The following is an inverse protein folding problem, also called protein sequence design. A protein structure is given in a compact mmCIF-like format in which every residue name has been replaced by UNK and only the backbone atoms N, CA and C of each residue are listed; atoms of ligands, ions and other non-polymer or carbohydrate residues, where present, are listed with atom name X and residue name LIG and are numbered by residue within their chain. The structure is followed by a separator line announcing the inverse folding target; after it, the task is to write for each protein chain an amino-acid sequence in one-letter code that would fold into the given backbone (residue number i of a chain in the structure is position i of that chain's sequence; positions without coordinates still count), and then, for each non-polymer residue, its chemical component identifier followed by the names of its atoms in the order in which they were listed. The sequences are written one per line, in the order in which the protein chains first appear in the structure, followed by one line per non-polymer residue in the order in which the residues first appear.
data_IF_591390147174
#
_entry.id   IF_591390147174
#
_cell.length_a   1.000
_cell.length_b   1.000
_cell.length_c   1.000
_cell.angle_alpha   90.00
_cell.angle_beta   90.00
_cell.angle_gamma   90.00
#
_symmetry.space_group_name_H-M   'P 1'
#
loop_
_entity.id
_entity.type
_entity.pdbx_description
1 polymer ?
#
# COMPACT_ATOMS: atom_id res chain seq x y z
N UNK A 1 -70.75 19.72 67.33
CA UNK A 1 -71.70 19.31 66.19
C UNK A 1 -71.39 18.26 65.74
N UNK A 2 -72.35 17.18 65.37
CA UNK A 2 -71.46 16.62 64.35
C UNK A 2 -71.02 15.70 63.48
N UNK A 3 -70.28 14.70 63.55
CA UNK A 3 -70.54 13.36 63.71
C UNK A 3 -70.80 12.64 61.81
N UNK A 4 -69.80 12.08 61.53
CA UNK A 4 -69.97 10.64 60.81
C UNK A 4 -68.64 10.70 60.24
N UNK A 5 -68.38 9.25 60.94
CA UNK A 5 -67.77 8.02 60.60
C UNK A 5 -68.21 7.31 59.59
N UNK A 6 -67.74 7.05 58.50
CA UNK A 6 -67.59 6.03 57.12
C UNK A 6 -66.33 5.38 57.02
N UNK A 7 -66.62 3.92 57.49
CA UNK A 7 -65.79 2.83 57.00
C UNK A 7 -65.15 2.60 55.72
N UNK A 8 -64.03 1.76 56.38
CA UNK A 8 -62.89 1.29 55.09
C UNK A 8 -63.41 0.43 54.15
N UNK A 9 -62.90 0.13 53.13
CA UNK A 9 -62.81 -0.93 52.50
C UNK A 9 -61.40 -0.65 51.55
N UNK A 10 -60.53 -1.93 51.96
CA UNK A 10 -58.96 -2.26 51.78
C UNK A 10 -59.37 -2.97 50.27
N UNK A 11 -59.05 -2.54 49.12
CA UNK A 11 -58.66 -2.83 47.76
C UNK A 11 -57.24 -3.16 48.19
N UNK A 12 -56.42 -4.53 47.84
CA UNK A 12 -55.33 -4.69 47.78
C UNK A 12 -54.94 -5.19 45.90
N UNK A 13 -54.24 -4.31 45.52
CA UNK A 13 -53.77 -4.29 44.46
C UNK A 13 -52.37 -4.97 43.87
N UNK A 14 -52.96 -5.83 43.73
CA UNK A 14 -51.45 -6.73 43.50
C UNK A 14 -50.71 -6.57 42.24
N UNK A 15 -50.07 -5.70 42.34
CA UNK A 15 -48.72 -5.04 40.99
C UNK A 15 -48.09 -6.21 40.68
N UNK A 16 -48.64 -6.70 39.32
CA UNK A 16 -47.93 -7.71 38.23
C UNK A 16 -47.21 -6.41 37.86
N UNK A 17 -45.34 -6.97 38.02
CA UNK A 17 -44.21 -6.27 37.59
C UNK A 17 -43.85 -7.13 36.43
N UNK A 18 -44.97 -6.36 34.71
CA UNK A 18 -44.34 -7.02 33.51
C UNK A 18 -42.73 -6.42 33.38
N UNK A 19 -41.77 -6.80 33.62
CA UNK A 19 -40.63 -6.58 33.04
C UNK A 19 -40.57 -7.06 31.73
N UNK A 20 -40.67 -6.47 30.71
CA UNK A 20 -40.28 -6.20 29.36
C UNK A 20 -39.00 -6.25 29.23
N UNK A 21 -38.69 -7.35 28.98
CA UNK A 21 -36.90 -7.29 28.30
C UNK A 21 -36.82 -7.34 27.12
N UNK A 22 -36.31 -6.06 27.04
CA UNK A 22 -36.28 -5.42 25.30
C UNK A 22 -34.90 -6.11 25.12
N UNK A 23 -34.97 -7.22 24.54
CA UNK A 23 -33.63 -7.83 23.75
C UNK A 23 -33.79 -7.00 22.58
N UNK A 24 -32.47 -6.03 22.99
CA UNK A 24 -31.95 -4.94 22.01
C UNK A 24 -31.54 -5.86 20.64
N UNK A 25 -32.04 -6.17 19.56
CA UNK A 25 -31.82 -6.63 18.59
C UNK A 25 -30.08 -5.03 18.18
N UNK A 26 -28.82 -5.91 18.85
CA UNK A 26 -28.20 -4.71 18.31
C UNK A 26 -27.99 -5.63 16.78
N UNK A 27 -28.82 -4.90 15.72
CA UNK A 27 -28.64 -5.08 14.21
C UNK A 27 -27.48 -4.79 13.89
N UNK A 28 -26.76 -5.82 13.78
CA UNK A 28 -25.25 -5.75 12.30
C UNK A 28 -25.38 -4.76 11.67
N UNK A 29 -24.43 -3.70 11.70
CA UNK A 29 -24.58 -2.82 10.72
C UNK A 29 -24.21 -3.80 9.21
N UNK A 30 -24.87 -3.13 8.47
CA UNK A 30 -24.74 -3.58 7.19
C UNK A 30 -23.65 -3.66 6.58
N UNK A 31 -23.01 -4.84 5.91
CA UNK A 31 -21.98 -4.99 5.53
C UNK A 31 -21.50 -3.99 4.37
N UNK A 32 -20.10 -3.54 4.34
CA UNK A 32 -19.62 -2.52 3.83
C UNK A 32 -19.87 -3.18 2.32
N UNK A 33 -20.31 -1.94 1.58
CA UNK A 33 -20.09 -2.08 -0.06
C UNK A 33 -19.43 -1.46 -0.62
N UNK A 34 -18.56 -2.05 -1.20
CA UNK A 34 -17.57 -1.24 -2.03
C UNK A 34 -17.66 -0.79 -3.48
N UNK A 35 -17.52 -0.08 -3.87
CA UNK A 35 -18.04 0.27 -5.16
C UNK A 35 -17.00 -0.25 -5.89
N UNK A 36 -15.57 0.19 -5.90
CA UNK A 36 -14.44 -1.05 -6.63
C UNK A 36 -13.80 -1.96 -6.11
N UNK A 37 -14.32 -2.85 -6.70
CA UNK A 37 -13.76 -4.36 -6.55
C UNK A 37 -12.70 -4.93 -7.84
N UNK A 38 -12.27 -5.58 -7.27
CA UNK A 38 -11.68 -6.57 -8.25
C UNK A 38 -12.32 -7.20 -9.08
N UNK A 39 -11.92 -7.77 -10.36
CA UNK A 39 -12.38 -8.11 -11.50
C UNK A 39 -12.58 -9.45 -10.99
N UNK A 40 -11.52 -10.32 -10.11
CA UNK A 40 -11.14 -11.48 -9.93
C UNK A 40 -11.71 -12.26 -8.78
N UNK A 41 -10.93 -13.00 -8.57
CA UNK A 41 -11.07 -13.63 -6.65
C UNK A 41 -10.19 -12.78 -5.82
N UNK A 42 -9.13 -12.36 -6.03
CA UNK A 42 -8.08 -11.69 -5.23
C UNK A 42 -7.83 -10.59 -5.74
N UNK A 43 -6.98 -9.97 -5.42
CA UNK A 43 -6.72 -8.30 -5.73
C UNK A 43 -5.42 -9.07 -6.84
N UNK A 44 -5.22 -7.91 -7.63
CA UNK A 44 -3.76 -7.69 -8.93
C UNK A 44 -3.03 -7.14 -7.36
N UNK A 45 -1.43 -7.81 -7.62
CA UNK A 45 -0.67 -7.68 -7.13
C UNK A 45 0.24 -6.71 -7.98
N UNK A 46 0.57 -5.47 -7.75
CA UNK A 46 1.35 -4.28 -7.81
C UNK A 46 2.67 -4.27 -6.99
N UNK A 47 3.62 -3.54 -7.90
CA UNK A 47 4.55 -3.56 -7.33
C UNK A 47 5.49 -1.95 -7.19
N UNK A 48 5.99 -0.93 -6.30
CA UNK A 48 6.83 0.28 -6.21
C UNK A 48 8.12 -0.22 -6.94
N UNK A 49 8.25 0.49 -8.05
CA UNK A 49 9.45 0.47 -8.85
C UNK A 49 10.26 1.42 -8.72
N UNK A 50 11.92 1.34 -8.52
CA UNK A 50 12.45 2.32 -7.74
C UNK A 50 13.48 2.50 -9.37
N UNK A 51 13.89 4.04 -10.36
CA UNK A 51 14.02 3.57 -11.22
C UNK A 51 15.71 4.62 -11.41
N UNK A 52 15.94 4.99 -10.36
CA UNK A 52 17.15 5.78 -9.81
C UNK A 52 18.69 5.60 -9.83
N UNK A 53 18.89 3.76 -10.33
CA UNK A 53 20.08 3.15 -9.48
C UNK A 53 20.76 3.14 -11.19
N UNK A 54 22.29 3.77 -10.95
CA UNK A 54 23.40 3.97 -11.80
C UNK A 54 23.54 5.09 -11.45
N UNK A 55 23.00 6.46 -11.10
CA UNK A 55 23.56 7.85 -10.89
C UNK A 55 24.16 7.89 -9.53
N UNK A 56 24.97 9.00 -9.24
CA UNK A 56 26.05 8.85 -8.10
C UNK A 56 24.80 9.70 -7.11
N UNK A 57 24.02 9.87 -6.85
CA UNK A 57 23.11 10.35 -5.66
C UNK A 57 22.48 8.76 -5.05
N UNK A 58 22.33 7.56 -5.44
CA UNK A 58 21.97 6.49 -4.87
C UNK A 58 22.87 5.70 -5.06
N UNK A 59 23.01 4.95 -4.00
CA UNK A 59 23.80 3.42 -3.66
C UNK A 59 24.04 2.96 -5.05
N UNK A 60 25.12 1.92 -4.98
CA UNK A 60 25.44 0.62 -5.92
C UNK A 60 24.95 -0.30 -5.48
N UNK A 61 23.59 -0.69 -6.35
CA UNK A 61 22.99 -2.08 -6.29
C UNK A 61 23.74 -3.09 -7.46
N UNK A 62 24.61 -2.79 -8.03
CA UNK A 62 25.19 -3.56 -9.17
C UNK A 62 24.59 -3.68 -10.57
N UNK A 63 24.15 -3.00 -10.75
CA UNK A 63 23.17 -2.72 -11.88
C UNK A 63 22.64 -1.37 -12.25
N UNK A 64 22.16 -0.28 -13.29
CA UNK A 64 21.61 0.43 -13.75
C UNK A 64 20.77 0.45 -13.97
N UNK A 65 19.65 1.20 -14.08
CA UNK A 65 17.99 1.33 -14.38
C UNK A 65 18.25 1.67 -15.64
N UNK A 66 19.48 1.85 -16.15
CA UNK A 66 19.46 2.33 -17.73
C UNK A 66 19.62 0.83 -18.30
N UNK A 67 20.05 0.05 -17.91
CA UNK A 67 19.71 -1.53 -18.42
C UNK A 67 18.87 -2.33 -19.15
N UNK A 68 18.60 -2.32 -20.09
CA UNK A 68 17.22 -3.14 -20.91
C UNK A 68 16.88 -4.66 -20.27
N UNK A 69 18.56 -5.45 -19.67
CA UNK A 69 18.69 -6.90 -19.62
C UNK A 69 18.33 -7.06 -18.11
N UNK A 70 18.75 -5.91 -17.34
CA UNK A 70 18.21 -5.51 -15.39
C UNK A 70 16.64 -5.62 -16.38
N UNK A 71 16.18 -4.63 -16.51
CA UNK A 71 14.79 -4.72 -16.56
C UNK A 71 13.69 -5.71 -17.61
N UNK A 72 14.38 -5.94 -18.17
CA UNK A 72 13.71 -7.24 -18.95
C UNK A 72 13.64 -8.22 -17.25
N UNK A 73 14.92 -8.51 -16.91
CA UNK A 73 15.00 -9.88 -16.00
C UNK A 73 14.37 -9.50 -14.86
N UNK A 74 13.85 -8.23 -14.22
CA UNK A 74 12.72 -8.27 -13.19
C UNK A 74 11.49 -8.12 -13.58
N UNK A 75 10.96 -7.72 -14.58
CA UNK A 75 10.04 -8.06 -15.28
C UNK A 75 9.75 -9.21 -15.11
N UNK A 76 10.44 -10.06 -15.39
CA UNK A 76 10.19 -11.98 -15.95
C UNK A 76 10.33 -12.40 -14.13
N UNK A 77 10.92 -12.28 -13.17
CA UNK A 77 10.85 -12.77 -11.68
C UNK A 77 9.80 -11.38 -10.99
N UNK A 78 9.76 -10.78 -11.38
CA UNK A 78 8.00 -9.87 -11.02
C UNK A 78 6.74 -10.72 -11.40
N UNK A 79 6.85 -11.31 -12.31
CA UNK A 79 5.51 -11.83 -13.47
C UNK A 79 6.10 -13.57 -12.31
N UNK A 80 7.18 -14.02 -12.22
CA UNK A 80 7.35 -15.45 -11.82
C UNK A 80 6.93 -14.92 -10.12
N UNK A 81 6.63 -13.89 -9.42
CA UNK A 81 6.12 -13.86 -8.60
C UNK A 81 4.66 -13.58 -7.76
N UNK A 82 4.09 -13.41 -9.24
CA UNK A 82 3.14 -13.13 -9.21
C UNK A 82 2.37 -11.44 -9.48
N UNK A 83 3.06 -10.52 -9.62
CA UNK A 83 3.13 -9.31 -9.78
C UNK A 83 2.51 -9.16 -11.31
N UNK A 84 1.52 -7.99 -11.32
CA UNK A 84 0.83 -7.32 -12.73
C UNK A 84 1.71 -6.12 -13.22
N UNK A 85 2.16 -5.79 -12.38
CA UNK A 85 2.26 -3.90 -12.53
C UNK A 85 3.61 -3.67 -11.78
N UNK A 86 4.48 -2.73 -12.51
CA UNK A 86 5.01 -2.08 -11.50
C UNK A 86 4.64 -0.12 -11.76
N UNK A 87 4.69 0.07 -10.22
CA UNK A 87 4.13 1.54 -10.06
C UNK A 87 5.53 2.21 -9.98
N UNK A 88 5.89 2.87 -10.84
CA UNK A 88 7.29 3.60 -11.14
C UNK A 88 7.42 4.96 -10.69
N UNK A 89 8.56 4.91 -9.50
CA UNK A 89 8.39 6.65 -8.65
C UNK A 89 8.72 7.15 -9.97
N UNK A 90 8.04 8.76 -9.98
CA UNK A 90 8.68 9.43 -11.09
C UNK A 90 8.53 10.99 -10.67
N UNK A 91 9.77 11.52 -11.18
CA UNK A 91 9.73 13.06 -10.46
C UNK A 91 9.74 14.40 -11.53
N UNK A 92 8.98 14.26 -12.43
CA UNK A 92 8.93 14.65 -13.92
C UNK A 92 10.01 15.36 -14.24
N UNK A 93 10.43 16.27 -15.17
CA UNK A 93 11.08 16.89 -16.30
C UNK A 93 12.66 16.93 -14.83
N UNK A 94 12.21 17.50 -13.45
CA UNK A 94 12.94 17.12 -12.53
C UNK A 94 14.18 16.05 -12.56
N UNK A 95 14.05 14.82 -12.50
CA UNK A 95 15.03 13.81 -12.74
C UNK A 95 15.16 13.00 -14.02
N UNK A 96 15.74 13.54 -14.81
CA UNK A 96 15.51 13.06 -16.64
C UNK A 96 15.87 11.89 -16.34
N UNK A 97 16.97 11.17 -15.27
CA UNK A 97 17.57 9.78 -15.45
C UNK A 97 16.13 8.96 -15.31
N UNK A 98 15.61 9.39 -14.49
CA UNK A 98 14.20 8.71 -13.75
C UNK A 98 13.09 8.36 -15.34
N UNK A 99 13.12 9.74 -15.80
CA UNK A 99 11.96 9.45 -16.94
C UNK A 99 12.01 8.72 -18.21
N UNK A 100 13.83 8.74 -18.52
CA UNK A 100 14.55 7.82 -19.49
C UNK A 100 14.35 6.34 -19.07
N UNK A 101 14.31 6.10 -17.75
CA UNK A 101 14.19 5.06 -17.16
C UNK A 101 12.86 4.27 -17.06
N UNK A 102 11.80 5.06 -16.72
CA UNK A 102 10.34 5.07 -17.35
C UNK A 102 9.84 4.65 -18.92
N UNK A 103 10.38 5.22 -19.44
CA UNK A 103 10.51 5.21 -20.81
C UNK A 103 10.53 3.91 -21.18
N UNK A 104 11.76 3.30 -20.67
CA UNK A 104 12.40 2.11 -20.70
C UNK A 104 11.76 0.88 -19.98
N UNK A 105 11.25 1.19 -18.76
CA UNK A 105 10.60 0.06 -18.07
C UNK A 105 8.98 0.21 -19.33
N UNK A 106 8.68 0.81 -19.33
CA UNK A 106 7.13 1.41 -19.97
C UNK A 106 7.30 0.09 -21.71
N UNK A 107 8.35 0.87 -22.04
CA UNK A 107 8.64 0.08 -23.39
C UNK A 107 9.00 -1.83 -23.42
N UNK A 108 9.37 -2.10 -22.52
CA UNK A 108 9.67 -3.37 -22.10
C UNK A 108 8.56 -3.68 -21.52
N UNK A 109 7.41 -3.21 -20.76
CA UNK A 109 6.65 -4.19 -19.97
C UNK A 109 5.55 -4.60 -21.14
N UNK A 110 5.72 -3.42 -22.36
CA UNK A 110 4.65 -3.47 -23.24
C UNK A 110 5.24 -4.81 -23.92
N UNK A 111 6.62 -5.29 -24.11
CA UNK A 111 6.77 -6.43 -24.85
C UNK A 111 6.95 -7.50 -23.97
N UNK A 112 6.66 -7.57 -23.22
CA UNK A 112 6.59 -8.90 -22.43
C UNK A 112 5.36 -8.93 -21.57
N UNK A 113 4.06 -8.37 -21.92
CA UNK A 113 2.89 -8.61 -21.28
C UNK A 113 3.03 -8.54 -19.84
N UNK A 114 3.22 -6.76 -19.26
CA UNK A 114 3.39 -6.86 -18.10
C UNK A 114 2.74 -5.37 -18.28
N UNK A 115 2.82 -4.79 -17.26
CA UNK A 115 2.01 -3.21 -17.22
C UNK A 115 2.66 -2.62 -16.31
N UNK A 116 2.26 -1.20 -16.08
CA UNK A 116 3.71 -0.10 -15.94
C UNK A 116 2.30 0.88 -15.41
N UNK A 117 2.72 1.89 -14.09
CA UNK A 117 2.02 3.59 -13.48
C UNK A 117 2.86 3.84 -13.42
N UNK A 118 2.83 5.55 -13.30
CA UNK A 118 3.35 6.53 -12.77
C UNK A 118 3.22 6.68 -11.10
N UNK A 119 3.72 6.82 -10.42
CA UNK A 119 3.70 7.55 -9.41
C UNK A 119 4.25 8.85 -9.26
N UNK A 120 3.54 9.65 -9.23
CA UNK A 120 4.11 10.73 -9.08
C UNK A 120 4.57 11.34 -7.87
N UNK A 121 6.02 11.76 -7.84
CA UNK A 121 5.99 12.38 -6.69
C UNK A 121 6.44 14.04 -6.33
N UNK A 122 5.52 14.50 -5.59
CA UNK A 122 5.35 15.63 -5.65
C UNK A 122 6.66 16.87 -5.34
N UNK A 123 6.63 17.75 -5.78
CA UNK A 123 8.10 18.43 -5.55
C UNK A 123 7.76 19.18 -4.51
N UNK A 124 8.77 18.86 -3.44
CA UNK A 124 9.00 19.96 -2.04
C UNK A 124 9.01 21.16 -2.22
N UNK A 125 8.01 21.95 -2.99
CA UNK A 125 8.54 23.70 -2.69
C UNK A 125 7.50 23.83 -2.60
N UNK A 126 7.58 25.31 -1.95
CA UNK A 126 6.00 25.77 -1.60
C UNK A 126 5.51 26.62 -2.52
N UNK A 127 6.43 27.50 -3.47
CA UNK A 127 6.17 28.43 -4.62
C UNK A 127 6.19 27.54 -5.87
N UNK A 128 4.99 27.43 -6.46
CA UNK A 128 4.53 26.86 -8.00
C UNK A 128 4.63 25.14 -8.21
N UNK A 129 4.65 24.77 -7.15
CA UNK A 129 4.08 23.67 -6.87
C UNK A 129 3.07 22.67 -8.05
N UNK A 130 2.03 23.40 -7.65
CA UNK A 130 0.71 23.43 -8.69
C UNK A 130 0.73 23.22 -10.28
N UNK A 131 1.86 24.43 -10.65
CA UNK A 131 1.72 24.98 -11.91
C UNK A 131 2.72 23.65 -12.58
N UNK A 132 4.34 23.24 -11.80
CA UNK A 132 4.89 21.92 -11.90
C UNK A 132 4.09 20.76 -11.95
N UNK A 133 2.96 20.30 -10.87
CA UNK A 133 2.31 19.34 -11.34
C UNK A 133 1.69 19.16 -12.46
N UNK A 134 0.59 20.67 -12.54
CA UNK A 134 -0.04 20.67 -14.01
C UNK A 134 1.06 20.57 -15.01
N UNK A 135 2.00 20.62 -15.25
CA UNK A 135 2.81 20.85 -15.82
C UNK A 135 3.92 19.28 -16.30
N UNK A 136 4.13 18.50 -15.41
CA UNK A 136 4.24 17.26 -15.27
C UNK A 136 3.61 16.22 -15.38
N UNK A 137 2.01 16.15 -15.53
CA UNK A 137 1.27 15.61 -15.70
C UNK A 137 0.87 15.54 -17.36
N UNK A 138 0.80 16.89 -17.67
CA UNK A 138 0.45 17.21 -18.97
C UNK A 138 1.40 16.49 -20.18
N UNK A 139 2.68 16.84 -20.08
CA UNK A 139 4.05 15.93 -20.49
C UNK A 139 3.77 14.82 -20.47
N UNK A 140 3.54 13.68 -19.14
CA UNK A 140 3.29 12.64 -18.77
C UNK A 140 2.68 11.98 -19.74
N UNK A 141 1.30 12.44 -20.08
CA UNK A 141 -0.49 12.32 -20.85
C UNK A 141 -0.06 12.11 -21.93
N UNK A 142 1.19 13.54 -22.64
CA UNK A 142 1.55 13.83 -24.19
C UNK A 142 2.79 12.58 -24.77
N UNK A 143 3.44 12.12 -23.76
CA UNK A 143 4.65 11.02 -23.81
C UNK A 143 4.04 9.86 -23.66
N UNK A 144 3.71 9.55 -22.45
CA UNK A 144 3.38 8.21 -22.10
C UNK A 144 1.69 7.39 -22.31
N UNK A 145 1.15 8.28 -22.14
CA UNK A 145 -0.40 7.88 -22.17
C UNK A 145 -1.26 8.12 -23.57
N UNK A 146 -0.48 9.08 -24.38
CA UNK A 146 -1.20 9.55 -25.36
C UNK A 146 -1.15 7.90 -26.54
N UNK A 147 -2.40 8.07 -27.40
CA UNK A 147 -2.50 6.31 -28.53
C UNK A 147 -1.47 6.25 -28.78
N UNK A 148 -0.88 7.01 -29.50
CA UNK A 148 0.68 6.90 -30.06
C UNK A 148 2.24 6.93 -29.57
N UNK A 149 2.09 6.83 -27.90
CA UNK A 149 3.08 6.83 -27.17
C UNK A 149 3.31 5.71 -27.68
N UNK A 150 4.78 5.73 -27.51
CA UNK A 150 5.47 3.94 -27.14
C UNK A 150 5.10 3.37 -26.32
N UNK A 151 4.74 1.94 -26.34
CA UNK A 151 4.49 1.18 -25.23
C UNK A 151 3.22 1.39 -24.65
N UNK A 152 2.55 2.28 -24.81
CA UNK A 152 0.61 2.67 -24.04
C UNK A 152 0.21 1.76 -23.85
N UNK A 153 0.23 0.79 -24.57
CA UNK A 153 -0.43 -0.30 -24.27
C UNK A 153 -0.56 -0.99 -22.94
N UNK A 154 1.27 -1.25 -22.23
CA UNK A 154 1.37 -1.23 -21.26
C UNK A 154 0.79 -0.55 -19.90
N UNK A 155 0.72 0.62 -20.35
CA UNK A 155 -0.30 1.31 -18.95
C UNK A 155 -1.40 0.45 -18.36
N UNK A 156 -0.99 0.54 -17.09
CA UNK A 156 -2.36 0.27 -16.12
C UNK A 156 -3.16 0.75 -15.89
N UNK A 157 -4.11 0.48 -16.22
CA UNK A 157 -5.65 1.09 -16.45
C UNK A 157 -6.99 -0.19 -15.56
N UNK A 158 -7.60 0.88 -14.60
CA UNK A 158 -9.22 -0.24 -14.07
C UNK A 158 -10.11 0.56 -14.87
N UNK A 159 -10.70 -0.38 -14.87
CA UNK A 159 -12.27 0.14 -15.89
C UNK A 159 -12.05 1.18 -17.21
N UNK A 160 -10.95 0.15 -17.78
CA UNK A 160 -10.68 1.45 -18.84
C UNK A 160 -10.41 3.14 -18.36
N UNK A 161 -9.68 3.50 -17.47
CA UNK A 161 -8.96 4.21 -16.86
C UNK A 161 -7.60 4.05 -16.40
N UNK A 162 -6.88 5.46 -17.14
CA UNK A 162 -5.22 4.93 -16.48
C UNK A 162 -5.55 5.12 -14.67
N UNK A 163 -4.33 4.46 -14.13
CA UNK A 163 -4.48 4.41 -12.80
C UNK A 163 -3.00 5.55 -12.44
N UNK A 164 -3.35 6.64 -12.10
CA UNK A 164 -2.20 7.49 -11.60
C UNK A 164 -1.79 7.62 -9.93
N UNK A 165 -1.07 6.96 -9.52
CA UNK A 165 -0.58 7.07 -7.94
C UNK A 165 -0.22 8.44 -7.53
N UNK A 166 -0.04 8.99 -6.46
CA UNK A 166 0.38 10.70 -6.47
C UNK A 166 1.16 10.19 -4.98
N UNK A 167 2.14 10.30 -4.17
CA UNK A 167 3.10 10.71 -3.00
C UNK A 167 3.25 12.23 -2.89
N UNK A 168 2.19 12.53 -2.11
CA UNK A 168 2.41 13.98 -1.88
C UNK A 168 3.70 14.30 -0.89
N UNK A 169 5.17 15.22 -1.53
CA UNK A 169 5.62 15.52 -1.20
C UNK A 169 5.80 17.08 -0.47
N UNK A 170 4.78 16.94 1.00
CA UNK A 170 4.96 18.69 1.26
C UNK A 170 3.54 18.83 1.55
N UNK A 171 2.66 18.43 0.53
CA UNK A 171 1.16 18.77 0.13
C UNK A 171 0.76 20.18 -0.69
N UNK A 172 1.87 21.18 -0.72
CA UNK A 172 2.05 22.05 -1.47
C UNK A 172 1.30 22.38 -3.11
N UNK A 173 0.79 21.20 -3.54
CA UNK A 173 -0.30 21.32 -4.57
C UNK A 173 -1.31 21.45 -4.03
N UNK A 174 -2.04 22.56 -4.79
CA UNK A 174 -3.39 22.20 -4.93
C UNK A 174 -4.26 20.73 -6.27
N UNK A 175 -4.53 20.47 -5.43
CA UNK A 175 -4.54 19.20 -6.32
C UNK A 175 -6.33 19.46 -7.19
N UNK A 176 -7.22 19.96 -6.39
CA UNK A 176 -8.11 20.52 -7.31
C UNK A 176 -7.83 20.77 -8.80
N UNK A 177 -7.09 21.55 -8.42
CA UNK A 177 -6.43 22.33 -9.58
C UNK A 177 -6.22 21.18 -10.91
N UNK A 178 -4.92 20.31 -10.04
CA UNK A 178 -4.67 19.18 -11.34
C UNK A 178 -5.61 17.94 -11.60
N UNK A 179 -6.94 17.92 -10.66
CA UNK A 179 -7.89 17.28 -11.11
C UNK A 179 -8.93 17.76 -12.15
N UNK A 180 -8.84 19.47 -12.25
CA UNK A 180 -9.51 20.32 -13.30
C UNK A 180 -9.10 20.06 -14.79
N UNK A 181 -7.25 19.59 -14.66
CA UNK A 181 -6.71 19.37 -16.13
C UNK A 181 -6.79 18.03 -16.59
N UNK A 182 -6.82 17.35 -15.37
CA UNK A 182 -6.68 15.85 -15.85
C UNK A 182 -7.95 15.28 -16.45
N UNK A 183 -9.16 15.86 -15.58
CA UNK A 183 -10.24 15.31 -16.09
C UNK A 183 -10.64 15.88 -17.60
N UNK A 184 -9.99 16.36 -18.27
CA UNK A 184 -10.55 16.68 -19.55
C UNK A 184 -9.68 15.73 -20.68
N UNK A 185 -8.72 14.96 -20.01
CA UNK A 185 -8.29 13.66 -20.97
C UNK A 185 -9.18 12.64 -21.19
N UNK A 186 -9.06 12.02 -22.35
CA UNK A 186 -10.50 10.63 -22.27
C UNK A 186 -9.25 9.51 -22.80
N UNK A 187 -9.30 8.57 -21.84
CA UNK A 187 -10.30 8.76 -20.49
C UNK A 187 -9.16 9.54 -19.77
N UNK A 188 -10.28 10.11 -18.87
CA UNK A 188 -9.75 10.54 -17.68
C UNK A 188 -8.63 9.66 -16.68
N UNK A 189 -7.77 10.13 -15.97
CA UNK A 189 -7.36 9.02 -15.13
C UNK A 189 -7.99 8.81 -13.54
N UNK A 190 -8.01 7.94 -12.78
CA UNK A 190 -8.18 7.84 -11.47
C UNK A 190 -7.08 8.16 -11.13
N UNK A 191 -6.73 9.43 -9.87
CA UNK A 191 -6.08 9.41 -8.97
C UNK A 191 -6.20 9.07 -7.64
N UNK A 192 -4.90 8.78 -7.45
CA UNK A 192 -4.76 7.41 -6.00
C UNK A 192 -3.80 8.41 -5.15
N UNK A 193 -4.14 9.04 -4.40
CA UNK A 193 -3.13 9.59 -2.89
C UNK A 193 -2.56 8.41 -2.03
N UNK A 194 -1.45 8.37 -1.70
CA UNK A 194 -0.66 7.97 -0.51
C UNK A 194 -1.96 8.52 0.63
N UNK A 195 -2.07 7.38 1.68
CA UNK A 195 -2.51 7.46 2.78
C UNK A 195 -4.15 8.16 2.84
N UNK A 196 -4.49 8.60 4.00
CA UNK A 196 -5.77 8.76 4.12
C UNK A 196 -6.03 10.20 3.75
N UNK A 197 -7.20 10.73 3.09
CA UNK A 197 -7.52 12.23 2.50
C UNK A 197 -6.89 12.99 3.28
N UNK A 198 -5.60 13.75 2.40
CA UNK A 198 -5.37 14.87 2.90
C UNK A 198 -6.32 16.31 2.64
N UNK A 199 -5.84 17.69 2.41
CA UNK A 199 -6.91 19.18 2.64
C UNK A 199 -7.44 18.44 1.05
N UNK A 200 -7.43 18.05 0.09
CA UNK A 200 -8.44 18.18 -1.71
C UNK A 200 -9.03 16.34 -1.33
N UNK A 201 -9.54 15.80 -0.75
CA UNK A 201 -10.25 14.38 -0.90
C UNK A 201 -10.53 13.98 -2.14
N UNK A 202 -11.87 15.43 -2.48
CA UNK A 202 -12.68 15.61 -3.64
C UNK A 202 -11.71 15.20 -4.91
N UNK A 203 -10.06 15.48 -5.36
CA UNK A 203 -9.57 15.28 -6.14
C UNK A 203 -8.92 13.95 -6.58
N UNK A 204 -8.94 12.76 -5.00
CA UNK A 204 -8.66 11.46 -5.38
C UNK A 204 -10.10 10.64 -6.00
N UNK A 205 -9.53 9.95 -6.55
CA UNK A 205 -10.41 8.82 -6.67
C UNK A 205 -10.69 7.59 -5.99
N UNK A 206 -9.33 7.87 -5.47
CA UNK A 206 -8.47 6.17 -4.40
C UNK A 206 -7.54 6.76 -3.26
N UNK A 207 -6.83 5.76 -2.53
CA UNK A 207 -6.06 5.90 -1.69
C UNK A 207 -5.26 4.61 -1.73
N UNK A 208 -3.91 4.79 -1.38
CA UNK A 208 -3.11 3.50 -0.73
C UNK A 208 -2.68 3.72 0.31
N UNK A 209 -1.81 2.73 1.38
CA UNK A 209 -1.52 3.21 2.23
C UNK A 209 0.44 3.35 2.01
N UNK A 210 1.08 3.66 2.93
CA UNK A 210 2.85 3.41 2.60
C UNK A 210 3.25 2.91 3.40
N UNK A 211 4.79 2.38 3.79
CA UNK A 211 5.27 1.88 5.00
C UNK A 211 5.39 2.57 6.13
N UNK A 212 4.50 2.52 7.08
CA UNK A 212 4.26 3.27 7.79
C UNK A 212 4.07 2.95 9.57
N UNK A 213 4.83 2.99 10.88
CA UNK A 213 4.57 2.27 11.64
C UNK A 213 3.51 2.98 12.59
N UNK A 214 2.88 3.66 11.93
CA UNK A 214 1.44 4.64 12.75
C UNK A 214 2.13 5.61 14.07
N UNK A 215 1.08 5.50 15.07
CA UNK A 215 1.43 6.51 16.06
C UNK A 215 2.15 5.58 17.38
N UNK A 216 2.68 4.63 17.05
CA UNK A 216 3.42 3.89 17.95
C UNK A 216 5.29 4.54 17.31
N UNK A 217 5.51 4.91 16.14
CA UNK A 217 6.28 5.48 15.83
C UNK A 217 7.89 3.78 15.92
N UNK A 218 8.54 4.37 15.07
CA UNK A 218 9.67 3.46 14.80
C UNK A 218 10.29 2.86 15.96
N UNK A 219 10.05 1.71 16.10
CA UNK A 219 11.29 0.54 17.04
C UNK A 219 12.40 0.01 16.64
N UNK A 220 13.42 0.56 17.21
CA UNK A 220 15.05 -0.04 16.93
C UNK A 220 15.02 -1.51 17.11
N UNK A 221 14.19 -2.48 17.69
CA UNK A 221 14.12 -3.66 17.66
C UNK A 221 13.46 -4.26 16.58
N UNK A 222 12.41 -3.48 15.65
CA UNK A 222 11.32 -3.70 14.72
C UNK A 222 10.19 -4.13 15.19
N UNK A 223 10.10 -3.93 16.56
CA UNK A 223 8.81 -5.00 17.13
C UNK A 223 7.60 -4.08 16.34
N UNK A 224 7.77 -2.94 16.02
CA UNK A 224 6.20 -2.03 15.44
C UNK A 224 6.62 -2.82 13.92
N UNK A 225 5.58 -3.78 13.44
CA UNK A 225 5.88 -3.82 12.22
C UNK A 225 4.76 -3.52 11.03
N UNK A 226 3.61 -2.07 11.90
CA UNK A 226 2.45 -1.30 11.32
C UNK A 226 1.26 -1.28 11.42
N UNK A 227 1.29 -2.83 11.58
CA UNK A 227 0.42 -3.58 11.94
C UNK A 227 -0.97 -2.56 12.04
N UNK A 228 -1.13 -1.92 13.38
CA UNK A 228 -2.26 -0.95 13.37
C UNK A 228 -2.27 0.29 13.10
N UNK A 229 -1.23 1.35 12.37
CA UNK A 229 -1.82 1.83 11.01
C UNK A 229 -2.12 0.81 10.23
N UNK A 230 -1.62 -0.01 9.45
CA UNK A 230 -2.53 -0.38 8.67
C UNK A 230 -4.21 -1.09 8.38
N UNK A 231 -4.31 -1.55 9.59
CA UNK A 231 -5.47 -2.05 10.49
C UNK A 231 -6.32 -0.72 10.59
N UNK A 232 -5.99 0.45 10.88
CA UNK A 232 -6.56 1.83 11.31
C UNK A 232 -7.31 2.74 9.49
N UNK A 233 -5.82 2.28 8.54
CA UNK A 233 -5.96 2.80 7.18
C UNK A 233 -7.55 1.93 6.27
N UNK A 234 -7.10 0.49 6.55
CA UNK A 234 -8.32 0.41 6.07
C UNK A 234 -9.95 0.39 6.60
N UNK A 235 -9.71 -0.11 7.74
CA UNK A 235 -10.85 0.71 8.82
C UNK A 235 -11.61 1.82 8.74
N UNK A 236 -10.58 3.21 8.38
CA UNK A 236 -10.81 3.86 7.64
C UNK A 236 -11.62 4.33 6.01
N UNK A 237 -11.15 3.55 5.45
CA UNK A 237 -11.47 3.39 4.02
C UNK A 237 -12.43 2.42 4.05
N UNK A 238 -12.96 1.03 4.86
CA UNK A 238 -14.36 0.37 4.76
C UNK A 238 -15.62 1.54 5.54
N UNK A 239 -15.12 2.02 6.95
CA UNK A 239 -16.28 3.32 7.31
C UNK A 239 -16.65 4.30 6.40
N UNK A 240 -15.31 4.85 6.10
CA UNK A 240 -15.64 6.60 5.83
C UNK A 240 -15.53 6.74 4.16
N UNK A 241 -15.08 5.80 3.66
CA UNK A 241 -14.43 6.07 2.16
C UNK A 241 -14.94 4.65 1.54
N UNK A 242 -16.13 4.04 1.33
CA UNK A 242 -16.46 2.77 0.53
C UNK A 242 -16.18 3.08 -0.51
N UNK A 243 -16.67 4.63 -1.20
CA UNK A 243 -17.01 5.20 -2.25
C UNK A 243 -15.77 5.16 -3.43
N UNK A 244 -14.60 4.62 -2.53
CA UNK A 244 -13.04 5.17 -2.66
C UNK A 244 -12.69 4.13 -3.61
N UNK A 245 -11.62 3.97 -4.41
CA UNK A 245 -11.27 2.93 -4.61
C UNK A 245 -9.81 2.82 -3.68
N UNK A 246 -9.75 1.30 -3.05
CA UNK A 246 -8.88 1.03 -2.10
C UNK A 246 -7.79 0.31 -2.62
N UNK A 247 -6.46 0.66 -2.24
CA UNK A 247 -5.19 -0.03 -2.95
C UNK A 247 -4.53 -0.20 -1.29
N UNK A 248 -4.61 -1.90 -1.24
CA UNK A 248 -3.85 -1.99 -0.25
C UNK A 248 -2.23 -2.34 0.01
N UNK A 249 -1.84 -1.57 0.95
CA UNK A 249 -0.64 -2.06 1.17
C UNK A 249 0.29 -3.30 1.62
N UNK A 250 1.48 -3.61 0.90
CA UNK A 250 2.21 -4.83 1.82
C UNK A 250 3.45 -4.45 1.53
N UNK A 251 4.58 -4.67 2.41
CA UNK A 251 5.84 -4.44 2.88
C UNK A 251 6.27 -5.68 3.82
N UNK A 252 7.64 -5.91 2.88
CA UNK A 252 8.65 -7.42 3.56
C UNK A 252 8.99 -6.69 4.67
N UNK A 253 9.86 -5.99 5.03
CA UNK A 253 10.69 -4.94 6.44
C UNK A 253 10.88 -3.45 6.16
N UNK A 254 11.33 -3.16 6.77
CA UNK A 254 12.09 -1.88 6.17
C UNK A 254 13.41 -1.01 6.98
N UNK A 255 14.66 -1.07 6.68
CA UNK A 255 16.01 -0.63 7.31
C UNK A 255 16.43 0.56 6.52
N UNK A 256 15.83 1.72 7.00
CA UNK A 256 16.74 2.69 5.88
C UNK A 256 18.04 3.38 6.06
N UNK A 257 18.60 2.58 6.81
CA UNK A 257 19.85 2.98 7.33
C UNK A 257 21.08 3.26 6.42
N UNK A 258 20.63 2.66 4.89
CA UNK A 258 21.97 3.08 3.82
C UNK A 258 21.15 4.78 2.98
N UNK A 259 19.85 5.04 3.02
CA UNK A 259 19.30 6.25 2.74
C UNK A 259 19.85 7.20 3.16
N UNK A 260 20.14 8.24 2.24
CA UNK A 260 20.79 9.59 2.38
C UNK A 260 19.96 10.35 3.54
N UNK A 261 18.52 10.39 3.67
CA UNK A 261 17.01 10.68 3.92
C UNK A 261 16.83 9.80 5.20
N UNK A 262 18.40 8.91 5.66
CA UNK A 262 17.73 7.84 6.93
C UNK A 262 17.36 8.76 7.90
N UNK A 263 16.05 8.14 9.01
CA UNK A 263 15.79 8.80 9.90
C UNK A 263 15.99 7.47 10.93
N UNK A 264 17.13 6.34 10.97
CA UNK A 264 17.11 4.93 11.56
C UNK A 264 15.87 4.67 11.80
N UNK A 265 14.95 4.25 10.51
CA UNK A 265 13.70 3.42 10.91
C UNK A 265 14.01 1.98 10.41
N UNK A 266 12.81 0.94 10.80
CA UNK A 266 13.32 -0.10 10.64
C UNK A 266 12.09 -0.71 11.54
N UNK A 267 11.81 -1.42 10.35
CA UNK A 267 10.36 -2.77 10.73
C UNK A 267 11.04 -4.26 10.35
N UNK A 268 10.92 -4.86 11.15
CA UNK A 268 11.38 -6.85 11.19
C UNK A 268 10.94 -7.44 10.03
N UNK A 269 11.64 -8.04 9.38
CA UNK A 269 10.87 -8.94 8.22
C UNK A 269 10.04 -9.97 9.05
N UNK A 270 10.61 -10.68 10.30
CA UNK A 270 9.93 -11.54 11.18
C UNK A 270 9.85 -12.64 10.24
N UNK A 271 11.10 -13.28 9.64
CA UNK A 271 11.31 -14.81 8.46
C UNK A 271 10.05 -14.43 7.71
N UNK A 272 9.37 -13.38 7.12
CA UNK A 272 8.79 -13.18 6.13
C UNK A 272 7.25 -13.35 6.65
N UNK A 273 7.19 -13.34 7.73
CA UNK A 273 5.53 -13.11 8.82
C UNK A 273 4.83 -11.10 8.56
N UNK A 274 5.84 -10.47 7.99
CA UNK A 274 5.61 -8.79 7.89
C UNK A 274 5.02 -9.21 6.96
N UNK A 275 5.59 -9.58 5.41
CA UNK A 275 5.17 -9.48 4.13
C UNK A 275 3.94 -9.84 3.98
N UNK A 276 3.48 -11.59 4.53
CA UNK A 276 2.13 -12.22 4.30
C UNK A 276 1.41 -12.17 5.08
N UNK A 277 1.01 -11.12 6.20
CA UNK A 277 0.49 -10.38 6.97
C UNK A 277 -0.03 -9.09 6.48
N UNK A 278 0.70 -8.19 6.45
CA UNK A 278 0.66 -7.10 5.43
C UNK A 278 -0.11 -7.09 4.37
N UNK A 279 0.42 -7.99 3.43
CA UNK A 279 -0.48 -8.39 1.72
C UNK A 279 -1.66 -8.73 2.10
N UNK A 280 -2.24 -9.88 3.46
CA UNK A 280 -3.34 -10.19 3.64
C UNK A 280 -4.40 -9.43 4.86
N UNK A 281 -3.96 -8.59 5.21
CA UNK A 281 -4.61 -7.76 6.21
C UNK A 281 -6.17 -7.18 5.85
N UNK A 282 -6.16 -6.52 4.53
CA UNK A 282 -7.33 -5.87 4.34
C UNK A 282 -8.60 -7.41 4.27
N UNK A 283 -8.19 -8.76 4.38
CA UNK A 283 -9.43 -9.37 4.63
C UNK A 283 -10.03 -9.10 5.44
N UNK A 284 -8.96 -8.83 6.80
CA UNK A 284 -10.34 -8.27 8.14
C UNK A 284 -10.71 -7.21 8.10
N UNK A 285 -10.94 -6.69 7.29
CA UNK A 285 -12.00 -5.34 6.92
C UNK A 285 -12.88 -5.54 5.93
N UNK A 286 -13.27 -6.67 5.35
CA UNK A 286 -13.66 -6.38 4.24
C UNK A 286 -14.85 -7.54 4.04
N UNK A 287 -16.06 -7.95 3.99
CA UNK A 287 -16.93 -9.34 3.82
C UNK A 287 -16.16 -10.30 2.91
N UNK A 288 -16.90 -11.54 2.97
CA UNK A 288 -16.05 -12.63 2.25
C UNK A 288 -17.18 -12.37 0.96
N UNK A 289 -16.05 -12.27 0.05
CA UNK A 289 -17.01 -12.27 -1.42
C UNK A 289 -16.84 -10.90 -1.94
N UNK A 290 -16.14 -10.22 -0.99
CA UNK A 290 -15.58 -8.88 -1.78
C UNK A 290 -14.00 -8.57 -1.84
N UNK A 291 -13.57 -8.00 -2.84
CA UNK A 291 -11.97 -8.04 -2.95
C UNK A 291 -11.53 -6.54 -3.27
N UNK A 292 -10.86 -6.19 -2.71
CA UNK A 292 -10.26 -5.31 -3.34
C UNK A 292 -10.21 -4.86 -4.45
N UNK A 293 -9.44 -3.97 -5.38
CA UNK A 293 -8.66 -4.33 -6.45
C UNK A 293 -7.41 -4.73 -6.38
N UNK A 294 -6.22 -3.74 -5.70
CA UNK A 294 -5.13 -4.34 -6.40
C UNK A 294 -4.62 -3.82 -4.44
N UNK A 295 -3.84 -4.58 -4.63
CA UNK A 295 -2.28 -4.63 -2.97
C UNK A 295 -1.05 -4.36 -4.13
N UNK A 296 -0.53 -2.98 -3.27
CA UNK A 296 0.88 -2.71 -3.84
C UNK A 296 2.15 -3.45 -2.75
N UNK A 297 2.87 -3.55 -3.23
CA UNK A 297 4.26 -4.33 -2.48
C UNK A 297 5.07 -2.99 -2.28
N UNK A 298 5.34 -2.77 -1.37
CA UNK A 298 6.20 -1.19 -0.93
C UNK A 298 7.50 -1.57 -0.22
N UNK A 299 9.19 -1.84 -1.29
CA UNK A 299 8.72 -2.35 -2.43
C UNK A 299 9.36 -3.18 -3.95
N UNK A 300 9.66 -2.92 -4.76
CA UNK A 300 10.31 -4.08 -5.80
C UNK A 300 11.67 -4.01 -5.18
N UNK A 301 12.28 -3.31 -5.45
CA UNK A 301 13.71 -2.67 -5.51
C UNK A 301 14.65 -1.54 -4.80
N UNK A 302 14.00 -0.88 -3.56
CA UNK A 302 14.22 -0.37 -2.74
C UNK A 302 15.23 -0.62 -1.36
N UNK A 303 16.76 -0.73 -2.42
CA UNK A 303 17.58 -1.11 -1.62
C UNK A 303 18.53 -0.14 -0.45
N UNK A 304 18.17 1.47 -0.26
CA UNK A 304 18.13 2.39 0.17
C UNK A 304 17.55 2.29 1.58
N UNK A 305 15.99 1.87 1.04
CA UNK A 305 15.46 2.08 2.75
C UNK A 305 15.19 0.83 2.90
N UNK A 306 15.73 -0.26 2.13
CA UNK A 306 15.69 -1.58 2.59
C UNK A 306 14.57 -2.35 2.73
N UNK A 307 13.62 -2.35 1.75
CA UNK A 307 12.07 -2.86 1.84
C UNK A 307 11.83 -3.77 0.18
N UNK A 308 13.53 -4.03 -0.35
CA UNK A 308 13.22 -4.35 -1.61
C UNK A 308 12.71 -6.12 -1.77
N UNK A 309 12.04 -6.51 -2.69
CA UNK A 309 11.48 -7.91 -2.47
C UNK A 309 12.10 -8.51 -3.94
N UNK A 310 12.97 -7.83 -4.62
CA UNK A 310 13.74 -8.30 -5.78
C UNK A 310 14.59 -9.38 -5.87
N UNK A 311 15.17 -9.36 -4.28
CA UNK A 311 16.25 -10.82 -4.18
C UNK A 311 15.08 -12.30 -3.46
N UNK A 312 14.01 -11.56 -3.40
CA UNK A 312 13.01 -12.33 -2.99
C UNK A 312 12.36 -11.68 -1.44
N UNK A 313 11.31 -12.53 -0.63
CA UNK A 313 10.87 -12.75 0.88
C UNK A 313 11.90 -12.86 0.94
N UNK A 314 11.71 -11.95 2.53
CA UNK A 314 12.86 -12.68 3.54
C UNK A 314 11.86 -13.91 4.19
N UNK A 315 13.06 -14.96 4.49
CA UNK A 315 13.14 -15.88 5.22
C UNK A 315 13.97 -16.55 6.18
N UNK A 316 13.43 -17.02 7.42
CA UNK A 316 14.70 -17.30 8.06
C UNK A 316 14.89 -18.90 7.77
N UNK A 317 15.95 -19.25 7.51
CA UNK A 317 16.61 -20.61 7.14
C UNK A 317 16.45 -21.23 8.25
N UNK A 318 15.89 -22.07 8.52
CA UNK A 318 16.15 -23.69 9.84
C UNK A 318 17.67 -23.67 9.22
N UNK A 319 18.45 -23.74 10.88
CA UNK A 319 19.82 -24.61 10.32
C UNK A 319 19.34 -25.65 10.12
N UNK A 320 20.12 -25.81 8.66
CA UNK A 320 20.07 -27.35 8.04
C UNK A 320 20.28 -28.69 9.28
N UNK A 321 18.84 -29.38 9.24
CA UNK A 321 19.41 -30.32 10.38
C UNK A 321 20.56 -30.86 9.98
N UNK A 322 21.51 -30.91 9.23
CA UNK A 322 23.47 -30.97 9.21
C UNK A 322 23.57 -30.35 9.93
N UNK A 323 23.79 -29.30 10.66
CA UNK A 323 24.07 -28.32 10.94
C UNK A 323 24.09 -28.60 12.88
N UNK A 324 22.83 -28.94 12.94
CA UNK A 324 22.46 -29.67 14.35
C UNK A 324 22.94 -31.01 14.71
N UNK A 325 22.88 -31.95 14.01
CA UNK A 325 23.55 -33.15 14.05
C UNK A 325 25.21 -33.23 14.20
N UNK A 326 25.87 -31.89 13.29
CA UNK A 326 27.29 -32.32 13.61
C UNK A 326 27.62 -31.43 15.26
N UNK A 327 26.69 -30.27 15.67
CA UNK A 327 26.96 -29.79 16.51
C UNK A 327 26.49 -31.01 18.16
N UNK A 328 25.45 -31.86 17.74
CA UNK A 328 25.46 -32.95 18.66
C UNK A 328 26.41 -33.94 18.57
N UNK A 329 26.85 -34.44 17.42
CA UNK A 329 28.03 -35.26 17.60
C UNK A 329 29.70 -34.79 18.23
N UNK A 330 29.44 -33.23 17.90
CA UNK A 330 30.88 -33.39 18.52
C UNK A 330 30.67 -32.65 20.16
N UNK A 331 29.38 -32.30 20.70
CA UNK A 331 29.05 -32.26 21.95
C UNK A 331 29.33 -33.34 22.51
N UNK A 332 28.72 -34.97 21.87
CA UNK A 332 28.84 -36.04 22.62
C UNK A 332 30.35 -36.63 22.20
N UNK A 333 31.27 -36.26 21.24
CA UNK A 333 32.64 -36.92 21.68
C UNK A 333 33.51 -35.83 22.62
N UNK A 334 32.74 -35.11 23.04
CA UNK A 334 33.55 -34.36 24.11
C UNK A 334 33.49 -34.72 25.19
N UNK A 335 32.25 -35.11 25.76
CA UNK A 335 32.22 -35.90 27.24
C UNK A 335 32.72 -37.29 26.76
N UNK A 336 33.26 -37.84 26.47
CA UNK A 336 33.66 -39.22 26.15
C UNK A 336 35.14 -39.23 26.49
N UNK A 337 35.64 -37.91 26.64
CA UNK A 337 37.56 -37.90 26.68
C UNK A 337 37.86 -37.97 27.93
N UNK A 338 36.87 -37.31 28.82
CA UNK A 338 37.23 -37.43 30.36
C UNK A 338 36.64 -37.82 31.00
N UNK A 339 36.94 -39.71 30.96
CA UNK A 339 36.91 -40.85 32.00
C UNK A 339 38.35 -41.52 31.98
#
# INVERSE_FOLDING_TARGET
MLDNTYMSAGVSATLLSFLFLIHGCLGQAPPVQLTYRATGSSPEVIAVYEAWFGTPKHISVGYTSHDPEVIRNQIRKAKGMGISAFVVDWYGDREPFIDQSYALVQNLAAKNEFKVAMMYEEANVEEGATDEAIADFTMFHDIYLSPDAPGHQAYLTYQGRPLIFVFPNGNHTDWAKVRAVVNKWNPAPLLIQENLPGPHPDAFDGFYPWINPGPLGWAADGSNWGDRYLADFYKNMAEKYSDKLIVGGAWPKLDDHKASWSLNRHISARCGQTYTETLNMWRKFFPAGQTIPFVMIETWNDYEEGSEIEPGIPTCTEPSSKTALNNQVKSSLATTTQR
#
